data_IF_783422792246
#
_entry.id   IF_783422792246
#
_cell.length_a   1.000
_cell.length_b   1.000
_cell.length_c   1.000
_cell.angle_alpha   90.00
_cell.angle_beta   90.00
_cell.angle_gamma   90.00
#
_symmetry.space_group_name_H-M   'P 1'
#
loop_
_entity.id
_entity.type
_entity.pdbx_description
1 polymer ?
#
# COMPACT_ATOMS: atom_id res chain seq x y z
N UNK A 1 1.23 15.56 -4.72
CA UNK A 1 1.35 14.70 -5.87
C UNK A 1 2.16 15.57 -6.77
N UNK A 2 3.46 14.42 -6.66
CA UNK A 2 5.36 15.40 -7.13
C UNK A 2 4.88 15.80 -7.85
N UNK A 3 6.41 16.58 -8.24
CA UNK A 3 6.81 17.27 -9.79
C UNK A 3 8.13 16.47 -9.92
N UNK A 4 8.64 16.04 -10.62
CA UNK A 4 9.43 15.32 -10.72
C UNK A 4 9.87 16.82 -12.30
N UNK A 5 11.07 17.43 -11.26
CA UNK A 5 11.64 18.06 -12.54
C UNK A 5 12.87 17.44 -13.19
N UNK A 6 12.44 17.29 -14.81
CA UNK A 6 13.32 16.56 -15.75
C UNK A 6 15.10 16.63 -15.98
N UNK A 7 15.07 17.46 -14.75
CA UNK A 7 16.63 18.50 -14.69
C UNK A 7 17.95 17.34 -13.76
N UNK A 8 17.43 16.44 -13.97
CA UNK A 8 18.45 15.07 -13.19
C UNK A 8 18.48 13.74 -14.45
N UNK A 9 19.28 14.02 -14.83
CA UNK A 9 20.00 12.85 -15.48
C UNK A 9 19.72 11.29 -15.10
N UNK A 10 19.71 11.46 -13.87
CA UNK A 10 19.52 10.02 -12.93
C UNK A 10 17.96 9.80 -12.45
N UNK A 11 18.03 8.11 -12.24
CA UNK A 11 16.71 7.61 -11.72
C UNK A 11 16.27 8.86 -10.32
N UNK A 12 15.14 8.63 -10.21
CA UNK A 12 14.18 9.23 -9.02
C UNK A 12 14.70 8.21 -7.83
N UNK A 13 14.99 8.81 -6.30
CA UNK A 13 15.35 7.86 -5.86
C UNK A 13 15.03 8.59 -4.06
N UNK A 14 14.60 7.83 -3.16
CA UNK A 14 14.52 7.83 -1.92
C UNK A 14 15.73 6.98 -1.10
N UNK A 15 16.66 7.79 0.14
CA UNK A 15 16.96 7.16 0.94
C UNK A 15 16.60 6.75 2.27
N UNK A 16 17.05 5.57 2.73
CA UNK A 16 15.98 5.49 4.18
C UNK A 16 17.34 4.95 5.17
N UNK A 17 18.13 5.96 4.90
CA UNK A 17 19.47 6.07 5.60
C UNK A 17 19.08 7.06 7.33
N UNK A 18 19.94 6.54 8.27
CA UNK A 18 19.90 6.97 9.42
C UNK A 18 20.10 8.45 8.88
N UNK A 19 19.93 9.96 9.59
CA UNK A 19 19.48 11.14 8.95
C UNK A 19 20.77 11.84 9.39
N UNK A 20 21.81 11.56 8.08
CA UNK A 20 22.93 12.18 7.85
C UNK A 20 22.51 13.79 7.60
N UNK A 21 22.99 14.41 8.28
CA UNK A 21 21.95 16.04 7.59
C UNK A 21 22.95 16.76 6.14
N UNK A 22 23.88 16.01 6.12
CA UNK A 22 24.84 16.47 4.50
C UNK A 22 24.02 15.65 3.56
N UNK A 23 23.37 14.47 3.62
CA UNK A 23 22.74 14.05 2.61
C UNK A 23 21.49 14.36 2.21
N UNK A 24 21.17 14.81 0.97
CA UNK A 24 19.64 14.72 0.47
C UNK A 24 18.96 13.76 0.40
N UNK A 25 18.06 13.44 0.98
CA UNK A 25 17.46 12.45 1.19
C UNK A 25 16.72 11.65 0.09
N UNK A 26 16.42 12.75 -1.01
CA UNK A 26 15.85 12.07 -2.34
C UNK A 26 16.59 13.29 -3.26
N UNK A 27 16.61 12.94 -4.74
CA UNK A 27 16.48 13.68 -5.84
C UNK A 27 15.37 14.27 -6.35
N UNK A 28 13.67 13.73 -5.46
CA UNK A 28 12.60 13.77 -6.12
C UNK A 28 12.15 15.65 -5.58
N UNK A 29 11.24 16.37 -6.40
CA UNK A 29 10.34 17.09 -5.92
C UNK A 29 9.36 16.99 -5.83
N UNK A 30 8.71 17.37 -4.97
CA UNK A 30 7.22 17.28 -4.49
C UNK A 30 6.16 17.88 -4.89
N UNK A 31 5.36 18.34 -5.83
CA UNK A 31 4.68 19.42 -5.85
C UNK A 31 2.95 19.22 -4.89
N UNK A 32 2.35 20.11 -4.89
CA UNK A 32 1.04 19.74 -4.55
C UNK A 32 0.29 20.07 -5.90
N UNK A 33 -0.91 19.34 -5.89
CA UNK A 33 -1.75 19.66 -6.97
C UNK A 33 -3.35 19.33 -6.13
N UNK A 34 -4.39 19.75 -6.65
CA UNK A 34 -5.56 19.65 -6.06
C UNK A 34 -5.78 18.20 -7.16
N UNK A 35 -6.48 17.14 -6.53
CA UNK A 35 -7.06 16.37 -7.03
C UNK A 35 -8.93 16.48 -5.81
N UNK A 36 -9.20 15.74 -7.48
CA UNK A 36 -11.24 15.04 -6.95
C UNK A 36 -11.07 13.28 -5.77
N UNK A 37 -11.65 13.55 -4.86
CA UNK A 37 -11.68 12.52 -4.12
C UNK A 37 -13.25 12.27 -3.76
N UNK A 38 -13.55 11.19 -4.61
CA UNK A 38 -15.16 11.11 -4.04
C UNK A 38 -15.30 9.97 -2.60
N UNK A 39 -16.05 10.21 -2.06
CA UNK A 39 -16.73 9.15 -0.84
C UNK A 39 -17.16 8.13 -1.94
N UNK A 40 -17.14 7.47 -0.65
CA UNK A 40 -17.46 5.68 -1.66
C UNK A 40 -18.59 5.45 -0.16
N UNK A 41 -18.94 6.43 0.81
CA UNK A 41 -19.81 5.50 1.85
C UNK A 41 -21.51 5.65 0.90
N UNK A 42 -21.91 3.84 2.12
CA UNK A 42 -23.39 3.63 1.09
C UNK A 42 -23.44 3.33 -0.64
N UNK A 43 -21.88 3.05 -1.09
CA UNK A 43 -21.73 2.17 -2.72
C UNK A 43 -20.53 1.45 -2.24
N UNK A 44 -19.81 1.08 -1.01
CA UNK A 44 -18.64 0.15 -0.75
C UNK A 44 -18.83 -1.41 -1.42
N UNK A 45 -20.05 -1.66 -1.84
CA UNK A 45 -19.69 -2.92 -2.81
C UNK A 45 -19.61 -2.80 -4.01
N UNK A 46 -19.44 -2.18 -4.45
CA UNK A 46 -18.99 -1.66 -6.11
C UNK A 46 -17.61 -1.57 -6.11
N UNK A 47 -16.52 -1.76 -5.08
CA UNK A 47 -15.21 -1.61 -5.17
C UNK A 47 -14.49 -3.40 -4.80
N UNK A 48 -13.99 -3.93 -6.20
CA UNK A 48 -13.55 -5.34 -5.55
C UNK A 48 -12.27 -5.66 -5.77
N UNK A 49 -11.41 -6.17 -5.28
CA UNK A 49 -9.98 -5.81 -4.77
C UNK A 49 -9.19 -6.34 -6.52
N UNK A 50 -10.03 -7.02 -7.12
CA UNK A 50 -9.66 -7.75 -8.40
C UNK A 50 -9.59 -6.50 -9.37
N UNK A 51 -10.49 -5.90 -9.54
CA UNK A 51 -11.37 -4.84 -10.11
C UNK A 51 -10.73 -3.63 -10.13
N UNK A 52 -10.44 -3.04 -8.77
CA UNK A 52 -9.68 -1.66 -8.93
C UNK A 52 -8.99 -1.62 -8.21
N UNK A 53 -8.26 -2.92 -7.86
CA UNK A 53 -6.91 -3.04 -7.02
C UNK A 53 -7.70 -2.44 -5.07
N UNK A 54 -8.46 -2.18 -4.77
CA UNK A 54 -8.88 -2.32 -3.70
C UNK A 54 -10.71 -2.39 -3.00
N UNK A 55 -10.44 -2.80 -1.91
CA UNK A 55 -11.67 -3.17 -1.41
C UNK A 55 -12.00 -2.78 0.22
N UNK A 56 -13.13 -2.39 0.09
CA UNK A 56 -13.78 -2.10 2.17
C UNK A 56 -13.87 -3.37 2.47
N UNK A 57 -13.83 -4.08 3.50
CA UNK A 57 -14.44 -4.93 4.74
C UNK A 57 -14.44 -4.50 6.13
N UNK A 58 -15.05 -5.78 6.77
CA UNK A 58 -15.20 -5.44 8.17
C UNK A 58 -14.37 -6.23 8.62
N UNK A 59 -13.52 -5.62 9.61
CA UNK A 59 -12.35 -6.33 10.39
C UNK A 59 -12.28 -5.98 11.90
N UNK A 60 -13.43 -6.61 12.47
CA UNK A 60 -14.10 -6.25 14.10
C UNK A 60 -12.24 -6.98 14.98
N UNK A 61 -11.73 -6.39 15.58
CA UNK A 61 -10.65 -6.80 16.43
C UNK A 61 -10.70 -6.82 17.78
N UNK A 62 -10.54 -7.75 18.70
CA UNK A 62 -10.89 -7.78 20.21
C UNK A 62 -9.47 -7.11 20.92
N UNK A 63 -8.30 -6.35 19.98
CA UNK A 63 -7.62 -5.42 20.77
C UNK A 63 -8.31 -4.19 20.42
N UNK A 64 -7.61 -3.79 21.93
CA UNK A 64 -8.24 -2.37 22.12
C UNK A 64 -7.30 -1.53 22.03
N UNK A 65 -7.22 0.00 21.32
CA UNK A 65 -6.06 1.08 21.26
C UNK A 65 -4.82 0.67 21.85
N UNK A 66 -4.64 0.76 22.73
CA UNK A 66 -3.61 0.41 23.79
C UNK A 66 -2.82 -0.59 23.81
N UNK A 67 -3.34 -2.05 22.87
CA UNK A 67 -2.51 -3.01 22.91
C UNK A 67 -2.01 -3.23 21.40
N UNK A 68 -2.64 -1.80 20.56
CA UNK A 68 -1.55 -2.18 19.24
C UNK A 68 -0.35 -1.26 19.55
N UNK A 69 0.11 -0.79 20.99
CA UNK A 69 1.30 -0.35 21.32
C UNK A 69 2.91 -1.57 21.71
N UNK A 70 1.91 -2.89 21.41
CA UNK A 70 2.53 -4.31 21.99
C UNK A 70 2.63 -4.74 20.96
N UNK A 71 4.08 -5.14 20.49
CA UNK A 71 3.90 -6.29 19.10
C UNK A 71 3.38 -7.30 19.34
N UNK A 72 3.75 -8.12 20.77
CA UNK A 72 3.37 -9.53 21.27
C UNK A 72 1.65 -9.42 21.34
N UNK A 73 0.96 -8.34 21.13
CA UNK A 73 -0.63 -8.25 21.28
C UNK A 73 -0.87 -8.99 19.73
N UNK A 74 -0.47 -7.54 19.08
CA UNK A 74 -0.04 -7.82 17.10
C UNK A 74 0.02 -9.10 16.76
N UNK A 75 1.03 -9.39 16.99
CA UNK A 75 1.68 -11.41 16.53
C UNK A 75 1.28 -12.20 16.68
N UNK A 76 0.29 -12.26 18.49
CA UNK A 76 -0.10 -12.97 18.89
C UNK A 76 -1.76 -12.73 18.26
N UNK A 77 -2.38 -11.76 18.33
CA UNK A 77 -3.90 -12.06 18.23
C UNK A 77 -4.12 -11.31 16.95
N UNK A 78 -3.92 -10.05 16.52
CA UNK A 78 -4.30 -9.25 15.29
C UNK A 78 -3.98 -9.72 14.28
N UNK A 79 -3.15 -10.50 13.97
CA UNK A 79 -2.25 -11.32 13.00
C UNK A 79 -3.25 -12.42 12.16
N UNK A 80 -3.99 -13.05 13.51
CA UNK A 80 -4.77 -14.14 13.25
C UNK A 80 -6.43 -13.57 12.73
N UNK A 81 -6.61 -13.13 13.32
CA UNK A 81 -7.68 -11.92 13.15
C UNK A 81 -7.28 -11.13 11.08
N UNK A 82 -6.21 -10.62 11.13
CA UNK A 82 -5.97 -10.19 9.70
C UNK A 82 -5.71 -11.81 8.65
N UNK A 83 -5.04 -12.60 8.92
CA UNK A 83 -5.58 -13.79 8.17
C UNK A 83 -6.60 -14.15 8.00
N UNK A 84 -7.54 -14.66 8.98
CA UNK A 84 -8.78 -14.90 9.12
C UNK A 84 -9.67 -13.85 7.94
N UNK A 85 -9.39 -13.00 8.02
CA UNK A 85 -10.32 -11.65 7.23
C UNK A 85 -9.76 -12.18 5.71
N UNK A 86 -8.84 -11.89 5.52
CA UNK A 86 -7.78 -12.19 4.62
C UNK A 86 -8.22 -13.31 3.86
N UNK A 87 -8.27 -14.64 4.30
CA UNK A 87 -9.13 -15.77 3.71
C UNK A 87 -10.06 -15.81 3.51
N UNK A 88 -11.40 -14.85 4.24
CA UNK A 88 -12.60 -14.99 3.90
C UNK A 88 -12.74 -14.40 2.88
N UNK A 89 -11.79 -12.99 2.79
CA UNK A 89 -12.15 -11.83 1.41
C UNK A 89 -11.58 -12.28 -0.18
N UNK A 90 -10.42 -13.45 0.10
CA UNK A 90 -9.53 -14.20 -1.21
C UNK A 90 -10.26 -15.53 -1.40
N UNK A 91 -10.29 -16.23 -0.80
CA UNK A 91 -10.50 -17.62 -1.03
C UNK A 91 -9.01 -18.11 -0.93
N UNK A 92 -8.18 -17.42 -0.33
CA UNK A 92 -6.92 -17.79 -0.18
C UNK A 92 -6.60 -19.24 1.42
N UNK A 93 -5.88 -19.95 0.37
CA UNK A 93 -5.71 -21.16 1.45
C UNK A 93 -4.46 -20.82 2.34
N UNK A 94 -3.33 -20.26 2.38
CA UNK A 94 -2.68 -19.77 3.59
C UNK A 94 -2.22 -18.12 3.06
N UNK A 95 -2.33 -17.80 4.36
CA UNK A 95 -1.96 -16.24 4.24
C UNK A 95 -0.42 -16.13 5.31
N UNK A 96 0.17 -15.55 4.63
CA UNK A 96 1.78 -15.26 5.27
C UNK A 96 1.79 -13.80 5.68
N UNK A 97 1.75 -12.89 6.68
CA UNK A 97 2.38 -11.74 7.68
C UNK A 97 3.53 -11.55 6.95
N UNK A 98 4.18 -10.51 6.16
CA UNK A 98 4.98 -9.79 5.64
C UNK A 98 5.81 -8.81 6.84
N UNK A 99 5.22 -8.11 6.73
CA UNK A 99 5.33 -7.05 7.71
C UNK A 99 4.43 -5.95 8.19
N UNK A 100 4.33 -4.80 9.51
CA UNK A 100 3.49 -4.21 9.83
C UNK A 100 3.62 -3.50 10.15
N UNK A 101 2.65 -2.07 10.21
CA UNK A 101 3.12 -1.05 11.13
C UNK A 101 1.94 -0.60 11.51
N UNK A 102 1.93 -0.43 13.30
CA UNK A 102 1.40 0.54 14.31
C UNK A 102 1.65 1.96 14.93
N UNK A 103 0.90 2.90 13.71
CA UNK A 103 1.18 4.44 13.78
C UNK A 103 0.26 5.07 14.40
N UNK A 104 0.54 5.44 15.76
CA UNK A 104 0.05 6.23 17.11
C UNK A 104 -0.19 7.81 17.02
N UNK A 105 0.09 8.35 15.32
CA UNK A 105 -0.22 9.60 15.22
C UNK A 105 -0.33 9.43 13.62
N UNK A 106 -1.25 10.53 13.52
CA UNK A 106 -1.58 10.52 11.69
C UNK A 106 -0.68 11.26 10.57
N UNK A 107 0.37 12.01 11.77
CA UNK A 107 1.50 12.22 10.78
C UNK A 107 2.85 11.21 10.70
N UNK A 108 2.60 10.37 11.93
CA UNK A 108 3.24 9.06 11.74
C UNK A 108 2.80 8.20 10.04
N UNK A 109 1.31 8.09 10.98
CA UNK A 109 0.58 7.45 9.25
C UNK A 109 1.17 7.62 7.91
N UNK A 110 0.81 9.36 8.38
CA UNK A 110 0.70 9.41 6.29
C UNK A 110 2.03 9.63 6.12
N UNK A 111 3.24 9.30 6.56
CA UNK A 111 4.49 9.19 5.90
C UNK A 111 5.44 8.37 5.64
N UNK A 112 4.28 7.08 6.12
CA UNK A 112 5.04 5.82 5.45
C UNK A 112 3.46 4.86 4.68
N UNK A 113 2.16 5.24 4.39
CA UNK A 113 1.55 4.88 3.75
C UNK A 113 2.25 4.64 2.42
N UNK A 114 2.25 2.98 2.40
CA UNK A 114 2.74 2.55 0.86
C UNK A 114 4.24 3.12 0.36
N UNK A 115 4.92 2.28 0.93
CA UNK A 115 6.66 2.08 -0.21
C UNK A 115 6.08 1.09 -0.79
N UNK A 116 5.20 1.54 -2.41
CA UNK A 116 5.10 0.48 -3.39
C UNK A 116 6.22 -0.20 -3.39
N UNK A 117 6.53 -1.66 -2.84
CA UNK A 117 7.32 -2.36 -3.37
C UNK A 117 7.36 -2.57 -4.77
N UNK A 118 7.88 -2.15 -5.92
CA UNK A 118 7.93 -2.24 -6.79
C UNK A 118 9.28 -3.40 -6.52
N UNK A 119 8.89 -5.14 -7.17
CA UNK A 119 9.34 -5.48 -6.95
C UNK A 119 10.06 -5.41 -8.14
N UNK A 120 10.74 -4.55 -8.85
CA UNK A 120 11.56 -4.22 -9.59
C UNK A 120 11.54 -4.39 -11.44
N UNK A 121 11.66 -3.51 -12.21
CA UNK A 121 11.72 -3.48 -13.42
C UNK A 121 11.43 -4.76 -14.12
N UNK A 122 10.89 -4.98 -15.54
CA UNK A 122 10.77 -6.06 -16.05
C UNK A 122 12.07 -6.94 -16.21
N UNK A 123 13.19 -6.08 -15.87
CA UNK A 123 14.39 -7.00 -15.94
C UNK A 123 14.93 -8.10 -15.01
N UNK A 124 14.02 -8.02 -13.48
CA UNK A 124 14.26 -8.62 -12.36
C UNK A 124 12.82 -9.08 -11.62
N UNK A 125 11.79 -9.24 -12.42
CA UNK A 125 10.68 -9.91 -12.21
C UNK A 125 10.53 -11.38 -11.04
N UNK A 126 12.39 -11.92 -11.79
CA UNK A 126 12.99 -12.78 -10.52
C UNK A 126 12.81 -13.02 -9.35
N UNK A 127 12.87 -11.29 -9.01
CA UNK A 127 13.68 -10.96 -7.11
C UNK A 127 12.56 -11.07 -6.71
N UNK A 128 11.33 -10.50 -6.22
CA UNK A 128 10.41 -11.18 -5.34
C UNK A 128 10.02 -12.43 -5.26
N UNK A 129 9.90 -12.65 -6.33
CA UNK A 129 9.77 -14.56 -6.36
C UNK A 129 11.28 -15.06 -5.70
N UNK A 130 11.96 -14.70 -5.70
CA UNK A 130 13.09 -14.59 -4.78
C UNK A 130 12.79 -14.00 -3.31
N UNK A 131 12.38 -13.03 -2.68
CA UNK A 131 11.99 -12.10 -1.55
C UNK A 131 10.86 -13.05 -1.25
N UNK A 132 9.98 -13.49 -1.92
CA UNK A 132 8.51 -14.18 -1.80
C UNK A 132 9.13 -15.67 -1.45
N UNK A 133 9.86 -16.25 -2.38
CA UNK A 133 10.62 -17.34 -1.82
C UNK A 133 11.40 -17.38 -0.92
N UNK A 134 11.90 -16.37 -0.25
CA UNK A 134 12.90 -16.58 1.09
C UNK A 134 12.03 -16.71 2.16
N UNK A 135 10.94 -15.92 2.52
CA UNK A 135 9.65 -15.91 3.34
C UNK A 135 8.61 -17.29 2.65
N UNK A 136 8.92 -17.84 1.22
CA UNK A 136 8.11 -19.22 1.31
C UNK A 136 8.93 -20.86 1.10
N UNK A 137 10.53 -20.37 1.22
CA UNK A 137 11.72 -21.92 1.49
C UNK A 137 11.48 -21.55 3.47
N UNK A 138 10.99 -21.33 4.10
CA UNK A 138 10.46 -21.74 5.33
C UNK A 138 8.57 -22.18 4.96
N UNK A 139 8.66 -22.17 4.54
CA UNK A 139 7.06 -22.86 3.98
C UNK A 139 7.08 -23.74 2.92
N UNK A 140 6.40 -25.30 3.16
CA UNK A 140 6.84 -26.97 2.80
C UNK A 140 6.09 -26.59 1.13
N UNK A 141 5.49 -25.92 0.76
CA UNK A 141 4.72 -26.00 -0.50
C UNK A 141 4.85 -25.62 -1.32
N UNK A 142 4.49 -25.73 -2.91
CA UNK A 142 4.55 -25.65 -4.30
C UNK A 142 4.16 -23.95 -4.35
N UNK A 143 5.32 -23.40 -4.93
CA UNK A 143 5.17 -21.74 -5.05
C UNK A 143 4.57 -21.89 -6.73
N UNK A 144 4.17 -22.46 -7.45
CA UNK A 144 3.46 -22.63 -8.84
C UNK A 144 2.12 -22.10 -8.24
N UNK A 145 1.67 -21.86 -7.38
CA UNK A 145 0.12 -21.13 -6.86
C UNK A 145 -0.34 -19.63 -6.89
N UNK A 146 -0.87 -19.25 -7.53
CA UNK A 146 -1.12 -17.81 -7.53
C UNK A 146 -1.08 -16.94 -6.50
N UNK A 147 -0.50 -15.95 -6.47
CA UNK A 147 0.08 -15.22 -4.90
C UNK A 147 -0.41 -13.65 -5.13
N UNK A 148 -1.26 -13.22 -4.11
CA UNK A 148 -1.45 -12.10 -4.15
C UNK A 148 -0.71 -11.48 -2.85
N UNK A 149 -0.58 -10.04 -2.72
CA UNK A 149 0.23 -9.46 -1.71
C UNK A 149 -0.63 -8.58 -1.47
N UNK A 150 -1.95 -8.00 -0.63
CA UNK A 150 -2.87 -7.32 0.24
C UNK A 150 -2.04 -6.92 1.33
N UNK A 151 -2.33 -5.35 0.75
CA UNK A 151 -1.87 -4.50 1.90
C UNK A 151 -2.93 -4.59 3.74
N UNK A 152 -3.90 -4.45 4.65
CA UNK A 152 -4.74 -4.00 4.64
C UNK A 152 -4.53 -2.75 5.81
N UNK A 153 -5.40 -1.73 5.67
CA UNK A 153 -5.26 -0.38 6.31
C UNK A 153 -6.71 -0.33 7.26
N UNK A 154 -6.34 -0.06 8.49
CA UNK A 154 -7.93 0.77 8.85
C UNK A 154 -7.27 1.51 10.40
N UNK A 155 -8.04 2.91 10.66
CA UNK A 155 -7.55 3.00 11.77
C UNK A 155 -7.64 2.92 12.93
N UNK A 156 -6.86 3.06 13.83
CA UNK A 156 -7.20 2.26 15.35
C UNK A 156 -7.69 3.12 16.18
N UNK A 157 -8.36 4.62 15.65
CA UNK A 157 -9.98 4.72 16.74
C UNK A 157 -10.76 5.25 15.34
N UNK A 158 -11.96 5.49 15.16
CA UNK A 158 -13.08 5.84 14.59
C UNK A 158 -13.84 6.37 15.24
N UNK A 159 -14.73 6.90 14.46
CA UNK A 159 -14.59 8.10 13.41
C UNK A 159 -13.52 8.30 13.01
N UNK A 160 -12.74 8.10 12.04
CA UNK A 160 -11.65 8.61 11.22
C UNK A 160 -11.97 10.11 10.66
N UNK A 161 -11.69 11.24 11.38
CA UNK A 161 -11.79 12.58 10.33
C UNK A 161 -10.82 13.20 10.12
N UNK A 162 -9.64 12.62 10.82
CA UNK A 162 -8.39 13.47 10.84
C UNK A 162 -7.19 13.52 10.21
N UNK A 163 -7.47 12.00 9.62
CA UNK A 163 -6.43 11.72 8.60
C UNK A 163 -6.71 10.76 7.43
N UNK A 164 -8.21 10.60 6.96
CA UNK A 164 -8.53 9.82 5.70
C UNK A 164 -7.85 8.80 4.70
N UNK A 165 -8.07 7.82 4.70
CA UNK A 165 -6.77 7.56 3.36
C UNK A 165 -8.08 7.30 2.32
N UNK A 166 -7.13 8.21 1.44
CA UNK A 166 -7.65 7.79 0.14
C UNK A 166 -7.00 6.74 -0.65
N UNK A 167 -7.76 5.89 -2.07
CA UNK A 167 -7.39 4.76 -2.82
C UNK A 167 -7.20 5.31 -4.14
N UNK A 168 -6.45 4.60 -5.09
CA UNK A 168 -6.23 5.37 -6.23
C UNK A 168 -7.13 3.91 -6.85
N UNK A 169 -8.25 3.99 -7.79
CA UNK A 169 -8.34 2.66 -9.16
C UNK A 169 -7.21 2.73 -10.05
N UNK A 170 -6.86 1.56 -9.97
CA UNK A 170 -5.76 1.24 -10.57
C UNK A 170 -5.77 1.48 -12.14
N UNK A 171 -7.17 1.08 -12.49
CA UNK A 171 -7.92 1.25 -13.79
C UNK A 171 -7.71 2.57 -15.10
N UNK A 172 -7.38 3.46 -13.86
CA UNK A 172 -7.33 4.74 -14.35
C UNK A 172 -5.84 5.10 -13.99
N UNK A 173 -4.65 4.38 -14.01
CA UNK A 173 -3.53 4.67 -13.91
C UNK A 173 -3.02 4.60 -14.88
N UNK A 174 -2.60 5.50 -15.88
CA UNK A 174 -1.82 5.51 -16.96
C UNK A 174 -0.42 4.90 -17.01
N UNK A 175 -0.17 3.75 -17.81
CA UNK A 175 1.61 3.14 -17.89
C UNK A 175 2.29 4.50 -17.59
N UNK A 176 2.14 5.85 -18.61
CA UNK A 176 3.15 6.86 -18.99
C UNK A 176 2.79 7.76 -17.46
N UNK A 177 2.14 7.70 -16.71
CA UNK A 177 2.02 8.32 -15.45
C UNK A 177 3.01 7.51 -13.93
N UNK A 178 3.05 6.35 -14.63
CA UNK A 178 4.33 6.02 -13.54
C UNK A 178 5.60 6.02 -13.54
N UNK A 179 6.31 6.32 -12.29
CA UNK A 179 7.89 7.07 -12.20
C UNK A 179 8.29 6.21 -11.43
N UNK A 180 9.15 4.95 -12.03
CA UNK A 180 10.06 4.46 -11.11
C UNK A 180 11.28 5.01 -9.98
N UNK A 181 10.88 4.43 -8.92
CA UNK A 181 12.03 5.48 -7.88
C UNK A 181 12.40 4.47 -6.96
N UNK A 182 13.82 4.83 -7.15
CA UNK A 182 14.52 3.56 -6.16
C UNK A 182 14.19 4.01 -4.65
N UNK A 183 14.54 3.16 -3.91
CA UNK A 183 14.44 3.02 -2.07
C UNK A 183 15.82 2.36 -2.19
N UNK A 184 16.22 3.18 -1.49
CA UNK A 184 18.09 2.92 -0.69
C UNK A 184 17.90 2.53 0.41
N UNK A 185 17.99 1.48 0.68
CA UNK A 185 18.60 1.07 2.25
C UNK A 185 20.02 1.07 2.69
N UNK A 186 20.38 0.84 3.56
CA UNK A 186 21.74 0.98 4.28
C UNK A 186 22.64 -1.00 3.43
N UNK A 187 21.46 -1.85 3.43
CA UNK A 187 21.28 -3.48 2.82
C UNK A 187 20.54 -4.20 1.72
N UNK A 188 19.66 -3.02 1.43
CA UNK A 188 18.98 -3.58 0.33
C UNK A 188 18.64 -2.50 -0.74
N UNK A 189 18.53 -2.55 -2.03
CA UNK A 189 18.15 -1.99 -2.71
C UNK A 189 16.64 -2.10 -3.35
N UNK A 190 15.27 -1.43 -2.78
CA UNK A 190 14.26 -1.31 -3.47
C UNK A 190 13.91 -0.64 -4.59
N UNK A 191 12.62 -0.71 -5.47
CA UNK A 191 12.09 0.34 -6.05
C UNK A 191 10.92 0.47 -5.97
N UNK A 192 10.25 1.61 -5.66
CA UNK A 192 8.68 1.83 -6.24
C UNK A 192 8.31 3.07 -7.09
N UNK A 193 6.82 3.22 -7.36
CA UNK A 193 6.51 3.93 -8.49
C UNK A 193 6.03 5.17 -7.25
N UNK A 194 6.47 6.43 -7.72
CA UNK A 194 5.66 7.77 -8.38
C UNK A 194 4.81 7.67 -9.35
N UNK A 195 3.68 8.33 -8.66
CA UNK A 195 3.00 8.88 -10.12
C UNK A 195 2.89 9.96 -10.37
N UNK A 196 2.60 10.53 -11.68
CA UNK A 196 2.29 11.90 -12.44
C UNK A 196 1.27 12.01 -12.01
N UNK A 197 0.70 13.27 -11.60
CA UNK A 197 -0.84 13.80 -11.35
C UNK A 197 -1.44 13.70 -12.76
N UNK A 198 -2.54 13.02 -12.69
CA UNK A 198 -3.32 13.12 -14.00
C UNK A 198 -4.60 13.17 -13.78
N UNK A 199 -5.64 14.51 -14.38
CA UNK A 199 -7.00 14.36 -14.28
C UNK A 199 -7.67 12.86 -14.06
N UNK A 200 -7.37 12.08 -15.09
CA UNK A 200 -7.99 10.85 -15.26
C UNK A 200 -8.10 10.04 -13.97
N UNK A 201 -7.29 10.33 -13.13
CA UNK A 201 -6.97 9.28 -11.74
C UNK A 201 -8.21 9.50 -11.00
N UNK A 202 -8.72 8.22 -10.42
CA UNK A 202 -10.06 9.03 -9.80
C UNK A 202 -9.63 7.91 -8.78
N UNK A 203 -10.11 8.57 -7.34
CA UNK A 203 -9.31 9.10 -5.41
C UNK A 203 -10.38 8.38 -5.07
N UNK A 204 -10.58 8.04 -4.22
CA UNK A 204 -11.45 7.19 -3.20
C UNK A 204 -11.53 7.34 -2.33
N UNK A 205 -12.01 7.38 -0.80
CA UNK A 205 -11.92 7.62 0.36
C UNK A 205 -13.29 7.43 1.13
N UNK A 206 -13.28 6.93 2.58
CA UNK A 206 -14.67 6.69 3.03
C UNK A 206 -14.77 7.65 4.27
N UNK A 207 -15.65 8.23 4.15
CA UNK A 207 -16.11 9.40 5.44
C UNK A 207 -16.92 8.34 6.54
N UNK A 208 -15.97 9.27 7.62
CA UNK A 208 -16.05 9.01 8.87
C UNK A 208 -15.87 7.55 8.96
N UNK A 209 -14.26 6.89 8.41
CA UNK A 209 -14.27 5.54 8.75
C UNK A 209 -13.96 5.03 10.14
N UNK A 210 -14.88 4.43 10.12
CA UNK A 210 -14.81 3.54 11.70
C UNK A 210 -13.77 2.27 11.76
N UNK A 211 -13.30 2.12 13.18
CA UNK A 211 -11.83 1.41 13.81
C UNK A 211 -12.61 -0.35 13.11
N UNK A 212 -13.58 -0.92 13.15
CA UNK A 212 -13.91 -1.61 12.49
C UNK A 212 -13.71 -1.68 11.05
N UNK A 213 -14.19 -1.18 10.44
CA UNK A 213 -13.90 -0.52 9.17
C UNK A 213 -12.12 -0.75 8.40
N UNK A 214 -12.06 -1.51 7.12
CA UNK A 214 -10.23 -1.82 7.07
C UNK A 214 -10.78 -2.01 5.37
N UNK A 215 -9.73 -1.29 4.69
CA UNK A 215 -8.96 -0.96 3.35
C UNK A 215 -8.33 -2.36 3.16
N UNK A 216 -8.54 -3.70 2.00
CA UNK A 216 -8.08 -3.95 1.48
C UNK A 216 -7.59 -3.13 0.33
N UNK A 217 -6.12 -3.11 0.17
CA UNK A 217 -5.06 -3.03 -0.93
C UNK A 217 -4.07 -3.93 -1.88
N UNK A 218 -4.54 -3.67 -2.72
CA UNK A 218 -3.74 -5.13 -3.65
C UNK A 218 -2.27 -4.06 -3.68
N UNK A 219 -1.13 -4.44 -3.08
CA UNK A 219 0.29 -4.31 -3.99
C UNK A 219 1.01 -4.79 -4.65
N UNK A 220 0.10 -6.25 -5.06
CA UNK A 220 1.05 -7.22 -5.90
C UNK A 220 0.25 -8.26 -6.25
N UNK A 221 0.11 -9.01 -7.42
CA UNK A 221 -0.77 -10.09 -8.34
C UNK A 221 -0.02 -11.16 -9.06
N UNK A 222 0.31 -12.05 -8.18
CA UNK A 222 1.53 -12.78 -9.56
C UNK A 222 0.63 -13.27 -10.91
N UNK A 223 -0.49 -13.24 -10.99
CA UNK A 223 -1.51 -13.54 -12.19
C UNK A 223 -1.28 -12.55 -13.11
N UNK A 224 -0.74 -11.14 -12.54
CA UNK A 224 -0.13 -9.99 -13.66
C UNK A 224 0.79 -10.65 -15.30
N UNK A 225 1.17 -11.55 -14.60
CA UNK A 225 2.64 -12.20 -15.18
C UNK A 225 1.73 -12.62 -16.44
N UNK A 226 0.92 -13.36 -16.56
CA UNK A 226 0.26 -14.76 -17.33
C UNK A 226 -1.26 -13.68 -17.85
N UNK A 227 -2.00 -12.66 -17.19
CA UNK A 227 -2.95 -11.77 -18.02
C UNK A 227 -2.40 -9.73 -17.30
N UNK A 228 -1.60 -9.35 -18.32
CA UNK A 228 -1.82 -7.80 -17.73
C UNK A 228 -2.72 -6.94 -17.54
N UNK A 229 -4.01 -7.46 -18.00
CA UNK A 229 -5.39 -6.86 -17.63
C UNK A 229 -6.08 -7.11 -15.85
N UNK A 230 -5.64 -7.70 -15.55
CA UNK A 230 -5.29 -8.09 -14.00
C UNK A 230 -5.00 -6.41 -12.93
N UNK A 231 -5.63 -5.56 -12.46
CA UNK A 231 -5.06 -5.08 -11.90
C UNK A 231 -4.19 -5.21 -10.72
N UNK A 232 -2.89 -4.83 -10.92
CA UNK A 232 -1.45 -4.85 -10.40
C UNK A 232 -1.34 -4.05 -9.08
N UNK A 233 -1.70 -3.01 -8.63
CA UNK A 233 -1.40 -2.61 -7.38
C UNK A 233 -2.58 -1.21 -7.55
N UNK A 234 -3.46 -0.83 -6.22
CA UNK A 234 -3.76 0.48 -6.26
C UNK A 234 -3.03 1.30 -5.41
N UNK A 235 -3.16 2.86 -5.42
CA UNK A 235 -2.49 3.68 -4.63
C UNK A 235 -2.87 4.24 -3.53
N UNK A 236 -2.87 3.71 -2.15
CA UNK A 236 -2.82 4.76 -1.01
C UNK A 236 -2.20 5.83 -1.17
N UNK A 237 -2.49 6.93 -0.86
CA UNK A 237 -2.78 8.61 -0.66
C UNK A 237 -3.14 8.76 0.55
N UNK A 238 -2.50 9.38 1.69
CA UNK A 238 -3.02 9.90 2.92
C UNK A 238 -3.91 11.17 2.55
N UNK A 239 -4.88 11.55 2.70
CA UNK A 239 -5.36 13.13 2.52
C UNK A 239 -4.57 13.92 3.30
N UNK A 240 -4.00 14.76 3.67
CA UNK A 240 -3.62 16.03 4.02
C UNK A 240 -5.25 16.44 4.35
N UNK A 241 -6.01 16.86 5.30
CA UNK A 241 -6.95 17.91 5.72
C UNK A 241 -6.49 19.32 5.40
N UNK A 242 -6.65 19.75 4.04
CA UNK A 242 -7.71 21.43 3.52
C UNK A 242 -8.60 21.31 3.57
N UNK A 243 -8.95 20.78 4.06
CA UNK A 243 -11.13 20.78 3.48
C UNK A 243 -11.63 20.60 5.00
N UNK A 244 -11.63 22.25 5.63
CA UNK A 244 -12.54 23.24 6.27
C UNK A 244 -12.54 24.42 5.84
#
# INVERSE_FOLDING_TARGET
>A
MARLDAESETKPRGLELAKNPTLKQTNVKYTRKTISVTNVRGSEDIFKLDRQGFQLGQLQSKLSYEDFASTDSIVNQYYEEVKAFLKQNTGAVEVLPFDFQANQTAKAAARRLCHFHRSFADQYAGRRYQIVKLFALTSPKDMTSLTKSPSVWKPLRGPAYDSPLAVCDYRTVKHDDRVPCDIIFPDYLGETYNFWPNPDHRFYYIDGQEANETWMIKCFDSATAENPEITQCATPIPIPFALR
#
